data_IF_965955176767
#
_entry.id   IF_965955176767
#
_cell.length_a   1.000
_cell.length_b   1.000
_cell.length_c   1.000
_cell.angle_alpha   90.00
_cell.angle_beta   90.00
_cell.angle_gamma   90.00
#
_symmetry.space_group_name_H-M   'P 1'
#
loop_
_entity.id
_entity.type
_entity.pdbx_description
1 polymer ?
#
# COMPACT_ATOMS: atom_id res chain seq x y z
N UNK A 1 31.09 6.11 2.10
CA UNK A 1 29.96 5.63 0.77
C UNK A 1 28.92 4.98 1.57
N UNK A 2 26.99 5.56 1.50
CA UNK A 2 26.97 4.97 2.16
C UNK A 2 26.20 3.85 1.03
N UNK A 3 25.80 2.59 1.37
CA UNK A 3 24.96 1.69 0.41
C UNK A 3 23.88 1.30 1.29
N UNK A 4 22.91 1.08 0.60
CA UNK A 4 21.37 0.20 0.68
C UNK A 4 21.61 -0.66 0.58
N UNK A 5 20.64 -1.85 1.48
CA UNK A 5 20.74 -3.00 1.08
C UNK A 5 20.28 -3.51 -0.07
N UNK A 6 20.33 -4.07 -0.75
CA UNK A 6 19.64 -4.61 -2.40
C UNK A 6 18.71 -5.71 -1.80
N UNK A 7 17.16 -5.36 -2.37
CA UNK A 7 16.09 -6.08 -2.02
C UNK A 7 16.27 -7.60 -2.23
N UNK A 8 15.64 -8.96 -1.47
CA UNK A 8 15.43 -9.87 -1.52
C UNK A 8 15.49 -10.27 -3.45
N UNK A 9 15.82 -11.39 -3.79
CA UNK A 9 15.49 -11.98 -4.81
C UNK A 9 14.34 -12.22 -4.83
N UNK A 10 12.96 -12.00 -5.73
CA UNK A 10 11.83 -12.85 -5.39
C UNK A 10 11.68 -13.15 -7.12
N UNK A 11 10.68 -13.98 -6.77
CA UNK A 11 9.85 -14.23 -8.77
C UNK A 11 9.07 -12.91 -8.91
N UNK A 12 9.11 -12.38 -10.05
CA UNK A 12 8.82 -11.72 -11.17
C UNK A 12 6.54 -11.45 -10.71
N UNK A 13 6.22 -12.35 -10.37
CA UNK A 13 4.83 -13.45 -10.34
C UNK A 13 4.65 -12.36 -8.66
N UNK A 14 5.09 -12.82 -7.70
CA UNK A 14 5.59 -12.74 -6.38
C UNK A 14 5.72 -11.39 -6.05
N UNK A 15 6.58 -10.65 -6.87
CA UNK A 15 6.47 -9.19 -6.68
C UNK A 15 4.98 -8.50 -7.03
N UNK A 16 4.52 -8.60 -7.91
CA UNK A 16 3.26 -8.65 -8.68
C UNK A 16 2.10 -8.58 -7.65
N UNK A 17 1.98 -9.57 -6.72
CA UNK A 17 1.22 -10.18 -6.24
C UNK A 17 1.46 -9.15 -4.72
N UNK A 18 2.61 -9.25 -4.39
CA UNK A 18 2.51 -8.16 -3.01
C UNK A 18 2.05 -6.77 -3.65
N UNK A 19 2.58 -6.04 -4.48
CA UNK A 19 1.86 -4.91 -5.05
C UNK A 19 0.50 -5.14 -5.26
N UNK A 20 -0.32 -5.51 -5.60
CA UNK A 20 -1.58 -5.77 -5.88
C UNK A 20 -2.19 -5.89 -4.59
N UNK A 21 -1.50 -6.56 -3.60
CA UNK A 21 -2.37 -6.68 -2.52
C UNK A 21 -2.24 -5.41 -1.77
N UNK A 22 -0.86 -5.03 -1.37
CA UNK A 22 -1.01 -3.41 -0.56
C UNK A 22 -1.68 -2.04 -1.59
N UNK A 23 -2.24 -2.44 -2.92
CA UNK A 23 -2.87 -1.79 -4.06
C UNK A 23 -4.38 -2.11 -3.41
N UNK A 24 -4.68 -3.22 -3.01
CA UNK A 24 -6.35 -3.96 -2.87
C UNK A 24 -6.36 -3.69 -1.48
N UNK A 25 -5.65 -3.66 0.00
CA UNK A 25 -5.89 -2.71 0.72
C UNK A 25 -5.91 -1.81 0.85
N UNK A 26 -5.54 -0.30 0.42
CA UNK A 26 -5.81 1.07 0.54
C UNK A 26 -7.04 1.08 -0.39
N UNK A 27 -7.14 0.87 -1.60
CA UNK A 27 -8.62 0.39 -1.36
C UNK A 27 -9.86 0.12 -1.00
N UNK A 28 -9.86 -1.36 -0.72
CA UNK A 28 -10.89 -1.46 0.86
C UNK A 28 -10.71 -0.55 1.42
N UNK A 29 -9.75 0.07 2.22
CA UNK A 29 -10.29 1.22 3.29
C UNK A 29 -10.68 2.41 2.61
N UNK A 30 -10.10 2.47 1.40
CA UNK A 30 -10.86 4.03 0.78
C UNK A 30 -12.41 3.73 0.46
N UNK A 31 -12.47 2.37 0.34
CA UNK A 31 -14.57 2.03 0.42
C UNK A 31 -15.24 2.83 1.94
N UNK A 32 -14.23 1.62 3.08
CA UNK A 32 -14.96 1.74 3.81
C UNK A 32 -15.04 3.09 4.38
N UNK A 33 -13.75 4.16 4.68
CA UNK A 33 -13.99 5.37 4.65
C UNK A 33 -14.52 5.60 3.67
N UNK A 34 -15.45 5.99 2.80
CA UNK A 34 -16.16 6.27 2.34
C UNK A 34 -17.75 6.09 2.77
N UNK A 35 -17.83 4.48 2.95
CA UNK A 35 -19.46 4.18 4.00
C UNK A 35 -19.65 5.01 4.96
N UNK A 36 -18.35 4.71 5.78
CA UNK A 36 -18.10 5.21 7.65
C UNK A 36 -18.69 7.18 7.42
N UNK A 37 -17.93 8.21 5.88
CA UNK A 37 -18.60 9.27 5.61
C UNK A 37 -19.91 9.41 5.64
N UNK A 38 -20.79 8.61 4.52
CA UNK A 38 -22.05 8.55 3.93
C UNK A 38 -22.81 8.33 5.47
N UNK A 39 -22.52 7.61 6.00
CA UNK A 39 -23.27 7.14 7.15
C UNK A 39 -23.25 8.17 8.19
N UNK A 40 -22.36 9.06 8.19
CA UNK A 40 -22.29 10.22 9.46
C UNK A 40 -21.69 9.49 11.06
N UNK A 41 -20.65 8.47 10.24
CA UNK A 41 -20.01 8.03 11.35
C UNK A 41 -18.47 8.18 11.64
N UNK A 42 -18.67 8.96 10.77
CA UNK A 42 -16.33 9.29 10.93
C UNK A 42 -16.50 10.00 12.08
N UNK A 43 -15.46 9.64 12.69
CA UNK A 43 -14.94 10.03 14.15
C UNK A 43 -13.58 9.90 14.09
N UNK A 44 -12.82 10.74 14.33
CA UNK A 44 -11.03 11.13 14.30
C UNK A 44 -10.56 9.84 14.64
N UNK A 45 -11.07 8.69 15.51
CA UNK A 45 -10.45 7.69 15.89
C UNK A 45 -10.75 6.37 15.04
N UNK A 46 -11.71 6.77 13.91
CA UNK A 46 -11.53 5.51 12.38
C UNK A 46 -10.92 6.61 11.46
N UNK A 47 -10.20 7.33 11.65
CA UNK A 47 -9.67 7.85 10.65
C UNK A 47 -8.34 7.17 9.70
N UNK A 48 -9.07 6.39 8.95
CA UNK A 48 -7.74 5.52 8.17
C UNK A 48 -6.90 6.28 6.96
N UNK A 49 -6.76 7.46 7.22
CA UNK A 49 -5.90 8.45 5.87
C UNK A 49 -4.56 7.89 5.89
N UNK A 50 -3.81 8.28 7.31
CA UNK A 50 -2.46 7.73 7.81
C UNK A 50 -1.93 6.16 6.59
N UNK A 51 -3.38 4.96 7.29
CA UNK A 51 -2.96 3.84 7.33
C UNK A 51 -3.00 3.84 5.40
N UNK A 52 -4.19 4.40 5.26
CA UNK A 52 -4.06 4.20 3.50
C UNK A 52 -3.21 4.80 2.55
N UNK A 53 -2.36 5.68 3.10
CA UNK A 53 -1.11 6.39 2.36
C UNK A 53 -0.26 5.50 2.34
N UNK A 54 -0.17 5.00 3.91
CA UNK A 54 0.97 4.08 4.08
C UNK A 54 0.73 2.47 3.05
N UNK A 55 -0.08 2.12 2.96
CA UNK A 55 0.14 1.23 1.85
C UNK A 55 0.14 1.48 0.41
N UNK A 56 -0.29 2.44 0.09
CA UNK A 56 -0.19 3.17 -1.29
C UNK A 56 1.63 3.67 -1.48
N UNK A 57 2.21 3.86 -0.28
CA UNK A 57 3.37 3.99 -0.06
C UNK A 57 4.39 2.70 -0.55
N UNK A 58 3.97 2.13 -0.22
CA UNK A 58 4.41 0.73 0.22
C UNK A 58 4.65 -0.27 -1.00
N UNK A 59 3.29 -0.12 -1.44
CA UNK A 59 3.55 -0.54 -3.55
C UNK A 59 3.92 0.53 -4.26
N UNK A 60 4.57 1.62 -4.03
CA UNK A 60 5.30 2.10 -4.41
C UNK A 60 6.75 1.94 -4.24
N UNK A 61 6.71 1.48 -2.71
CA UNK A 61 8.26 1.67 -2.37
C UNK A 61 8.82 0.00 -3.09
N UNK A 62 8.13 -0.98 -3.26
CA UNK A 62 8.17 -2.36 -3.89
C UNK A 62 8.45 -1.82 -5.19
N UNK A 63 7.67 -1.44 -6.18
CA UNK A 63 7.61 -1.61 -7.56
C UNK A 63 9.31 -0.44 -7.77
N UNK A 64 9.82 0.94 -6.83
CA UNK A 64 11.10 1.19 -7.42
C UNK A 64 12.10 0.62 -6.53
N UNK A 65 11.68 -0.80 -5.55
CA UNK A 65 12.65 -1.33 -5.33
C UNK A 65 12.62 -2.40 -6.42
N UNK A 66 12.30 -2.39 -7.53
CA UNK A 66 12.79 -3.84 -7.97
C UNK A 66 12.91 -3.36 -9.48
N UNK A 67 12.80 -2.38 -9.88
CA UNK A 67 13.38 -1.37 -10.74
C UNK A 67 12.76 -2.35 -11.93
N UNK A 68 10.72 -1.91 -12.09
CA UNK A 68 9.86 -2.71 -12.53
C UNK A 68 10.39 -3.90 -13.46
N UNK A 69 10.93 -5.00 -12.97
CA UNK A 69 11.39 -6.42 -13.08
C UNK A 69 10.71 -7.46 -12.97
N UNK A 70 9.26 -6.74 -12.76
CA UNK A 70 7.74 -7.89 -12.40
C UNK A 70 7.07 -7.78 -13.80
#
# INVERSE_FOLDING_TARGET
>A
MISYPEPPELPAEKIRELIDYAEQMAAAMEAEMKVVRRLGRASPEHDLTKIIEGWKLVALSIRESYDGRF
#
